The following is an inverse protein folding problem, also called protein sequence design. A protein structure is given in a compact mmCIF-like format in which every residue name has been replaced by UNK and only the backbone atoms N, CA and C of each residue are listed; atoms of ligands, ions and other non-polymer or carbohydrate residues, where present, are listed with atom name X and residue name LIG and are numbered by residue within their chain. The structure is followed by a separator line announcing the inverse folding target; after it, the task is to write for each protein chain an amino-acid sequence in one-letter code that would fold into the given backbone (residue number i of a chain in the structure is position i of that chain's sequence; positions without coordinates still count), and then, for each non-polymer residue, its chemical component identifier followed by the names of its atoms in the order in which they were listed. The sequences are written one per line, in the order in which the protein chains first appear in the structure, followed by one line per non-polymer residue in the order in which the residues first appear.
data_IF_493498362206
#
_entry.id   IF_493498362206
#
_cell.length_a   1.000
_cell.length_b   1.000
_cell.length_c   1.000
_cell.angle_alpha   90.00
_cell.angle_beta   90.00
_cell.angle_gamma   90.00
#
_symmetry.space_group_name_H-M   'P 1'
#
loop_
_entity.id
_entity.type
_entity.pdbx_description
1 polymer ?
#
# COMPACT_ATOMS: atom_id res chain seq x y z
N UNK A 1 -30.51 17.13 -16.43
CA UNK A 1 -29.56 17.40 -15.27
C UNK A 1 -28.45 16.48 -14.41
N UNK A 2 -27.49 16.54 -15.07
CA UNK A 2 -26.25 15.73 -14.46
C UNK A 2 -25.64 16.02 -13.22
N UNK A 3 -25.33 15.81 -12.28
CA UNK A 3 -24.91 16.14 -11.14
C UNK A 3 -23.21 15.75 -11.35
N UNK A 4 -22.22 16.71 -11.65
CA UNK A 4 -21.11 16.07 -11.47
C UNK A 4 -20.78 15.39 -10.05
N UNK A 5 -20.64 13.94 -10.48
CA UNK A 5 -20.15 13.49 -8.98
C UNK A 5 -18.56 13.64 -8.52
N UNK A 6 -18.69 13.84 -7.12
CA UNK A 6 -17.64 14.46 -6.44
C UNK A 6 -16.13 14.44 -7.08
N UNK A 7 -15.55 15.27 -7.94
CA UNK A 7 -14.08 15.06 -7.68
C UNK A 7 -13.22 13.93 -8.33
N UNK A 8 -13.56 13.71 -9.67
CA UNK A 8 -12.22 12.32 -10.04
C UNK A 8 -11.65 12.27 -9.80
N UNK A 9 -11.11 10.96 -9.89
CA UNK A 9 -9.76 10.66 -8.97
C UNK A 9 -8.55 11.48 -9.14
N UNK A 10 -8.27 12.02 -10.18
CA UNK A 10 -6.85 13.16 -10.60
C UNK A 10 -6.88 14.38 -9.58
N UNK A 11 -8.01 14.83 -9.02
CA UNK A 11 -8.02 15.76 -8.09
C UNK A 11 -7.71 15.62 -7.16
N UNK A 12 -8.12 13.98 -6.30
CA UNK A 12 -7.07 13.71 -5.38
C UNK A 12 -5.94 13.18 -4.89
N UNK A 13 -5.80 12.88 -6.15
CA UNK A 13 -4.21 12.45 -6.44
C UNK A 13 -3.05 14.02 -6.11
N UNK A 14 -3.49 14.92 -6.85
CA UNK A 14 -2.72 16.25 -6.45
C UNK A 14 -2.73 16.68 -5.34
N UNK A 15 -4.09 16.62 -4.31
CA UNK A 15 -3.90 17.40 -3.32
C UNK A 15 -3.48 15.72 -2.18
N UNK A 16 -3.05 14.76 -2.56
CA UNK A 16 -1.86 13.97 -2.01
C UNK A 16 -0.90 14.50 -1.86
N UNK A 17 -0.01 14.59 -3.23
CA UNK A 17 0.55 14.86 -3.48
C UNK A 17 1.53 16.36 -2.78
N UNK A 18 0.87 16.93 -2.33
CA UNK A 18 1.62 18.33 -1.38
C UNK A 18 1.33 17.86 0.00
N UNK A 19 1.52 16.63 0.60
CA UNK A 19 1.63 16.02 1.55
C UNK A 19 2.39 15.40 1.44
N UNK A 20 3.49 14.71 0.18
CA UNK A 20 4.13 13.61 0.04
C UNK A 20 4.21 13.32 -1.22
N UNK A 21 5.45 12.31 -1.22
CA UNK A 21 5.39 11.79 -2.57
C UNK A 21 4.50 10.33 -2.92
N UNK A 22 3.21 10.51 -3.35
CA UNK A 22 2.69 9.37 -3.57
C UNK A 22 2.98 8.33 -4.84
N UNK A 23 3.20 6.87 -3.94
CA UNK A 23 3.54 5.72 -5.35
C UNK A 23 2.31 5.03 -5.57
N UNK A 24 1.76 4.77 -6.64
CA UNK A 24 0.80 3.99 -6.65
C UNK A 24 1.45 2.42 -7.26
N UNK A 25 0.85 1.65 -7.34
CA UNK A 25 1.82 0.12 -7.19
C UNK A 25 0.45 -1.19 -7.59
N UNK A 26 0.81 -1.79 -8.41
CA UNK A 26 -0.49 -2.94 -9.36
C UNK A 26 0.95 -4.14 -8.82
N UNK A 27 -0.35 -4.89 -8.19
CA UNK A 27 0.21 -6.44 -7.91
C UNK A 27 -0.77 -7.19 -9.08
N UNK A 28 0.09 -8.91 -9.06
CA UNK A 28 -0.39 -9.47 -9.68
C UNK A 28 -1.30 -10.86 -9.21
N UNK A 29 -2.14 -11.43 -9.40
CA UNK A 29 -2.83 -12.65 -8.88
C UNK A 29 -3.84 -12.01 -7.80
N UNK A 30 -4.93 -12.94 -7.62
CA UNK A 30 -5.96 -12.52 -6.68
C UNK A 30 -5.06 -13.81 -5.24
N UNK A 31 -5.30 -13.11 -4.49
CA UNK A 31 -5.15 -13.58 -3.12
C UNK A 31 -6.09 -14.11 -2.63
N UNK A 32 -5.59 -15.46 -2.16
CA UNK A 32 -6.68 -16.33 -0.87
C UNK A 32 -6.70 -15.77 0.06
N UNK A 33 -6.92 -14.57 1.34
CA UNK A 33 -6.52 -14.16 2.26
C UNK A 33 -7.11 -14.72 3.34
N UNK A 34 -7.65 -16.36 3.00
CA UNK A 34 -7.82 -17.13 4.18
C UNK A 34 -7.02 -18.40 3.74
N UNK A 35 -5.70 -18.37 2.97
CA UNK A 35 -4.97 -19.71 3.17
C UNK A 35 -3.46 -19.04 2.99
N UNK A 36 -2.80 -19.11 4.39
CA UNK A 36 -1.50 -18.68 4.29
C UNK A 36 -0.54 -18.94 3.15
N UNK A 37 -0.96 -19.97 2.14
CA UNK A 37 0.25 -20.15 1.28
C UNK A 37 -0.19 -19.57 0.06
N UNK A 38 -1.30 -19.10 -0.33
CA UNK A 38 -1.92 -18.70 -1.76
C UNK A 38 -1.99 -16.71 -1.58
N UNK A 39 -1.78 -15.95 -0.14
CA UNK A 39 -2.05 -14.84 0.05
C UNK A 39 -0.50 -14.70 0.17
N UNK A 40 0.75 -15.49 1.06
CA UNK A 40 2.32 -14.89 0.69
C UNK A 40 2.68 -14.60 -0.70
N UNK A 41 2.64 -15.16 -1.97
CA UNK A 41 3.33 -14.47 -2.66
C UNK A 41 2.79 -13.16 -3.50
N UNK A 42 1.16 -13.06 -3.19
CA UNK A 42 0.81 -10.94 -2.96
C UNK A 42 1.28 -10.44 -2.21
N UNK A 43 1.15 -10.80 -0.83
CA UNK A 43 2.00 -10.22 0.40
C UNK A 43 3.24 -10.01 0.24
N UNK A 44 4.04 -10.58 -0.53
CA UNK A 44 5.70 -10.29 -0.82
C UNK A 44 5.44 -9.19 -1.93
N UNK A 45 4.87 -8.91 -3.15
CA UNK A 45 4.94 -8.15 -3.93
C UNK A 45 4.55 -6.73 -3.33
N UNK A 46 3.82 -6.74 -2.26
CA UNK A 46 3.70 -5.40 -1.35
C UNK A 46 4.93 -5.17 -0.86
N UNK A 47 5.63 -6.48 0.20
CA UNK A 47 7.34 -5.82 0.77
C UNK A 47 8.21 -5.43 -0.42
N UNK A 48 8.16 -6.29 -0.99
CA UNK A 48 8.72 -5.97 -2.19
C UNK A 48 9.29 -4.09 -3.07
N UNK A 49 7.96 -4.11 -3.20
CA UNK A 49 7.19 -3.05 -4.14
C UNK A 49 7.62 -1.50 -2.88
N UNK A 50 7.58 -2.25 -1.80
CA UNK A 50 7.84 -1.02 -0.20
C UNK A 50 9.38 -0.72 -0.40
N UNK A 51 9.90 -1.66 -0.30
CA UNK A 51 11.65 -2.11 0.15
C UNK A 51 12.06 -0.70 -1.20
N UNK A 52 11.61 -1.56 -2.97
CA UNK A 52 11.82 -0.55 -3.94
C UNK A 52 11.50 0.97 -4.05
N UNK A 53 10.23 1.36 -3.51
CA UNK A 53 9.69 2.63 -3.23
C UNK A 53 10.90 3.56 -2.13
N UNK A 54 10.73 2.92 -1.33
CA UNK A 54 11.60 3.45 0.01
C UNK A 54 13.11 3.63 -0.94
N UNK A 55 13.83 2.58 -1.31
CA UNK A 55 15.22 2.91 -2.18
C UNK A 55 15.27 3.93 -3.12
N UNK A 56 14.07 4.15 -4.15
CA UNK A 56 14.05 5.01 -4.94
C UNK A 56 13.82 6.83 -4.89
N UNK A 57 13.07 6.96 -4.00
CA UNK A 57 13.05 8.17 -2.61
C UNK A 57 13.89 8.68 -1.87
N UNK A 58 15.02 7.67 -1.35
CA UNK A 58 15.87 7.85 -0.34
C UNK A 58 15.35 7.98 0.94
N UNK A 59 16.38 6.77 1.87
CA UNK A 59 15.58 6.12 2.84
C UNK A 59 15.52 7.10 4.49
N UNK A 60 15.05 8.68 3.86
CA UNK A 60 15.41 9.58 4.76
C UNK A 60 14.06 10.18 5.52
N UNK A 61 12.96 9.15 4.40
CA UNK A 61 11.35 9.40 4.23
C UNK A 61 10.43 8.50 5.28
N UNK A 62 9.64 8.69 6.23
CA UNK A 62 8.65 7.71 6.52
C UNK A 62 8.33 7.52 5.45
N UNK A 63 7.77 6.31 5.44
CA UNK A 63 6.94 5.49 4.62
C UNK A 63 5.60 4.81 5.19
N UNK A 64 4.60 5.67 4.63
CA UNK A 64 3.19 4.96 4.78
C UNK A 64 2.30 4.14 4.24
N UNK A 65 1.80 2.75 4.16
CA UNK A 65 1.28 2.38 3.52
C UNK A 65 -0.21 2.79 3.57
N UNK A 66 -0.44 2.64 2.38
CA UNK A 66 -2.10 3.14 2.37
C UNK A 66 -2.90 1.90 1.69
N UNK A 67 -3.85 1.57 2.11
CA UNK A 67 -4.96 0.44 1.60
C UNK A 67 -6.37 0.97 1.47
N UNK A 68 -7.24 0.86 0.60
CA UNK A 68 -8.67 0.72 0.20
C UNK A 68 -9.30 -0.37 -0.21
N UNK A 69 -10.31 -0.50 0.81
CA UNK A 69 -10.85 -1.51 0.50
C UNK A 69 -10.39 -3.37 0.85
N UNK A 70 -9.72 -4.04 -0.57
CA UNK A 70 -9.20 -5.31 -0.36
C UNK A 70 -7.49 -4.79 -0.18
N UNK A 71 -7.38 -3.49 -0.65
CA UNK A 71 -5.64 -3.30 -0.58
C UNK A 71 -5.44 -3.00 1.15
N UNK A 72 -6.40 -2.51 1.86
CA UNK A 72 -6.50 -2.08 3.32
C UNK A 72 -6.33 -3.60 4.13
N UNK A 73 -7.19 -4.77 3.58
CA UNK A 73 -7.33 -5.90 3.72
C UNK A 73 -5.86 -6.54 4.30
N UNK A 74 -5.27 -6.59 2.93
CA UNK A 74 -3.91 -6.83 2.31
C UNK A 74 -2.56 -6.38 3.33
N UNK A 75 -2.96 -5.33 3.36
CA UNK A 75 -1.91 -4.63 4.60
C UNK A 75 -2.27 -5.41 5.51
N UNK A 76 -3.22 -4.90 6.45
CA UNK A 76 -3.79 -5.95 7.48
C UNK A 76 -2.86 -7.23 7.61
N UNK A 77 -3.06 -8.08 7.21
CA UNK A 77 -2.50 -9.51 6.86
C UNK A 77 -0.92 -9.58 6.74
N UNK A 78 -0.21 -8.55 5.76
CA UNK A 78 1.17 -8.59 6.13
C UNK A 78 1.38 -7.83 7.42
N UNK A 79 0.43 -6.92 8.30
CA UNK A 79 1.16 -6.47 9.22
C UNK A 79 1.21 -7.25 10.79
N UNK A 80 0.34 -8.63 10.27
CA UNK A 80 0.37 -9.44 11.06
C UNK A 80 1.05 -10.57 11.09
N UNK A 81 1.69 -10.47 10.11
CA UNK A 81 2.67 -11.82 9.24
C UNK A 81 4.43 -11.32 9.94
N UNK A 82 4.84 -12.27 10.90
CA UNK A 82 5.98 -11.93 11.58
C UNK A 82 6.88 -11.62 10.35
N UNK A 83 7.25 -12.74 9.72
CA UNK A 83 8.53 -12.46 8.80
C UNK A 83 8.26 -11.71 7.85
N UNK A 84 7.24 -11.27 7.22
CA UNK A 84 7.00 -10.26 6.01
C UNK A 84 7.10 -8.54 6.54
N UNK A 85 6.25 -8.93 7.96
CA UNK A 85 6.90 -7.34 8.36
C UNK A 85 7.98 -7.04 8.68
N UNK A 86 9.02 -8.25 9.53
CA UNK A 86 10.25 -7.50 9.83
C UNK A 86 11.48 -7.32 8.08
N UNK A 87 10.84 -7.59 7.59
CA UNK A 87 11.15 -7.38 5.58
C UNK A 87 10.89 -6.00 5.63
N UNK A 88 9.87 -5.26 5.84
CA UNK A 88 9.69 -3.97 5.69
C UNK A 88 10.93 -2.98 5.84
N UNK A 89 10.84 -1.96 5.03
CA UNK A 89 11.90 -0.58 5.52
C UNK A 89 11.84 -0.31 7.08
N UNK A 90 13.31 -0.02 7.08
CA UNK A 90 13.11 0.72 8.88
C UNK A 90 12.42 2.19 8.74
N UNK A 91 12.07 2.74 7.68
CA UNK A 91 11.36 4.18 7.65
C UNK A 91 9.73 3.86 7.74
N UNK A 92 9.42 2.45 7.83
CA UNK A 92 8.04 1.94 7.41
C UNK A 92 7.22 2.12 8.99
N UNK A 93 6.41 3.93 8.84
CA UNK A 93 6.35 4.28 9.90
C UNK A 93 4.31 3.90 10.49
N UNK A 94 3.67 3.31 9.68
CA UNK A 94 2.57 2.78 9.87
C UNK A 94 1.63 2.46 8.56
N UNK A 95 0.38 1.93 8.60
CA UNK A 95 -0.39 1.76 7.78
C UNK A 95 -1.75 2.98 7.89
N UNK A 96 -2.94 3.33 6.62
CA UNK A 96 -4.12 4.15 6.42
C UNK A 96 -5.09 2.95 5.93
N UNK A 97 -6.23 2.97 6.61
CA UNK A 97 -6.59 2.19 6.07
C UNK A 97 -8.14 2.50 5.77
N UNK A 98 -8.48 2.63 4.52
CA UNK A 98 -10.44 3.09 4.17
C UNK A 98 -10.77 1.59 3.68
N UNK A 99 -11.87 2.26 4.82
CA UNK A 99 -12.91 0.82 4.13
C UNK A 99 -13.97 0.98 2.61
#
# INVERSE_FOLDING_TARGET
LSFPGAGGGRSRHRLLEEFGTVLYRDFTGRPNLTSPERERPFLEQIVAATVEAVASLGAARACVLVGHSFGGRAIAHLLVCPELRARLPRSFAGAIFFG
#
